data_IF_292867591803
#
_entry.id   IF_292867591803
#
_cell.length_a   1.000
_cell.length_b   1.000
_cell.length_c   1.000
_cell.angle_alpha   90.00
_cell.angle_beta   90.00
_cell.angle_gamma   90.00
#
_symmetry.space_group_name_H-M   'P 1'
#
loop_
_entity.id
_entity.type
_entity.pdbx_description
1 polymer ?
#
# COMPACT_ATOMS: atom_id res chain seq x y z
N UNK A 1 -20.38 -11.64 -1.59
CA UNK A 1 -20.74 -10.94 -0.12
C UNK A 1 -19.59 -11.66 0.53
N UNK A 2 -18.67 -10.70 1.62
CA UNK A 2 -17.70 -11.33 2.18
C UNK A 2 -17.89 -11.86 3.22
N UNK A 3 -17.71 -13.13 3.73
CA UNK A 3 -17.64 -13.69 4.90
C UNK A 3 -16.62 -13.59 6.14
N UNK A 4 -16.61 -13.87 7.41
CA UNK A 4 -15.62 -13.55 8.22
C UNK A 4 -14.43 -14.16 7.93
N UNK A 5 -13.20 -14.06 7.83
CA UNK A 5 -12.18 -15.02 7.59
C UNK A 5 -11.70 -15.65 9.30
N UNK A 6 -10.95 -17.09 8.77
CA UNK A 6 -10.48 -17.17 10.22
C UNK A 6 -9.42 -15.56 10.59
N UNK A 7 -8.28 -15.41 9.83
CA UNK A 7 -7.73 -14.13 9.99
C UNK A 7 -8.46 -12.90 10.82
N UNK A 8 -8.98 -12.75 10.78
CA UNK A 8 -10.36 -11.62 11.28
C UNK A 8 -10.98 -11.75 12.68
N UNK A 9 -11.24 -13.46 12.85
CA UNK A 9 -11.28 -13.94 13.81
C UNK A 9 -10.52 -14.14 14.95
N UNK A 10 -8.95 -14.41 14.42
CA UNK A 10 -7.78 -14.72 15.14
C UNK A 10 -7.21 -13.84 15.39
N UNK A 11 -7.65 -12.26 15.04
CA UNK A 11 -7.15 -11.31 15.17
C UNK A 11 -7.62 -10.54 16.54
N UNK A 12 -8.89 -10.97 16.65
CA UNK A 12 -9.69 -10.22 18.14
C UNK A 12 -9.56 -11.66 19.29
N UNK A 13 -9.23 -12.71 18.88
CA UNK A 13 -8.68 -13.59 19.52
C UNK A 13 -7.43 -13.30 20.54
N UNK A 14 -6.44 -12.47 19.55
CA UNK A 14 -4.88 -12.04 19.63
C UNK A 14 -5.29 -11.62 20.64
N UNK A 15 -6.02 -10.19 20.97
CA UNK A 15 -6.33 -8.94 21.23
C UNK A 15 -6.67 -9.59 22.50
N UNK A 16 -7.95 -10.14 22.77
CA UNK A 16 -8.40 -11.09 24.18
C UNK A 16 -7.34 -11.89 24.91
N UNK A 17 -6.61 -12.66 24.19
CA UNK A 17 -5.06 -13.43 24.71
C UNK A 17 -4.67 -12.69 25.61
N UNK A 18 -3.39 -11.39 25.29
CA UNK A 18 -3.03 -10.60 24.76
C UNK A 18 -3.37 -9.44 26.24
N UNK A 19 -4.71 -9.06 25.98
CA UNK A 19 -5.27 -8.09 27.43
C UNK A 19 -5.57 -9.23 28.34
N UNK A 20 -5.68 -10.91 28.46
CA UNK A 20 -5.71 -11.63 29.30
C UNK A 20 -4.23 -11.73 30.38
N UNK A 21 -3.84 -12.13 29.53
CA UNK A 21 -2.21 -12.41 30.21
C UNK A 21 -1.34 -11.15 30.65
N UNK A 22 -1.81 -9.84 29.89
CA UNK A 22 -1.39 -8.56 30.38
C UNK A 22 -2.29 -7.40 30.34
N UNK A 23 -2.79 -7.54 31.29
CA UNK A 23 -4.56 -6.42 31.48
C UNK A 23 -3.81 -4.64 31.22
N UNK A 24 -2.49 -4.45 31.61
CA UNK A 24 -1.98 -3.00 31.60
C UNK A 24 -1.51 -2.80 30.08
N UNK A 25 -1.23 -3.82 29.09
CA UNK A 25 -1.06 -3.20 27.91
C UNK A 25 -1.76 -2.83 27.22
N UNK A 26 -1.51 -2.12 26.36
CA UNK A 26 -2.61 -0.83 25.48
C UNK A 26 -2.48 -1.48 23.63
N UNK A 27 -3.75 -1.88 23.09
CA UNK A 27 -3.95 -1.83 22.33
C UNK A 27 -3.34 -1.07 20.90
N UNK A 28 -3.07 -0.80 19.90
CA UNK A 28 -3.23 0.16 19.30
C UNK A 28 -3.21 -0.42 17.41
N UNK A 29 -2.89 -0.73 16.33
CA UNK A 29 -3.22 -1.18 15.08
C UNK A 29 -3.88 -2.78 15.23
N UNK A 30 -4.00 -3.16 14.12
CA UNK A 30 -4.65 -4.58 13.90
C UNK A 30 -4.56 -4.91 12.18
N UNK A 31 -4.32 -6.36 12.02
CA UNK A 31 -4.37 -6.79 10.11
C UNK A 31 -4.59 -7.83 10.48
N UNK A 32 -5.53 -8.16 9.16
CA UNK A 32 -6.03 -9.31 9.14
C UNK A 32 -6.33 -9.64 7.34
N UNK A 33 -5.41 -10.25 6.76
CA UNK A 33 -5.64 -10.42 5.07
C UNK A 33 -4.76 -11.93 5.20
N UNK A 34 -5.52 -12.68 4.44
CA UNK A 34 -4.64 -13.76 3.49
C UNK A 34 -4.54 -14.71 4.67
N UNK A 35 -5.02 -15.02 5.68
CA UNK A 35 -4.68 -15.81 6.40
C UNK A 35 -3.80 -15.49 7.22
N UNK A 36 -3.04 -14.51 7.48
CA UNK A 36 -2.10 -13.76 8.06
C UNK A 36 -3.11 -13.00 9.36
N UNK A 37 -2.54 -12.45 9.95
CA UNK A 37 -2.92 -11.06 11.51
C UNK A 37 -1.86 -10.70 11.61
N UNK A 38 -2.01 -9.84 12.15
CA UNK A 38 -0.82 -8.97 13.29
C UNK A 38 -1.73 -8.23 14.67
N UNK A 39 -1.26 -7.48 15.38
CA UNK A 39 -1.89 -6.76 16.30
C UNK A 39 -0.89 -5.90 16.78
N UNK A 40 -0.45 -4.35 17.07
CA UNK A 40 0.01 -3.84 17.83
C UNK A 40 -0.14 -3.35 19.23
N UNK A 41 0.84 -3.24 19.99
CA UNK A 41 0.66 -3.55 21.46
C UNK A 41 1.53 -2.65 21.92
N UNK A 42 1.50 -1.85 22.92
CA UNK A 42 2.62 -0.72 23.72
C UNK A 42 2.02 -1.14 25.28
N UNK A 43 3.82 -1.08 25.74
CA UNK A 43 3.91 -1.67 27.39
C UNK A 43 5.26 -1.30 28.23
N UNK A 44 5.15 -1.09 28.96
CA UNK A 44 6.46 -0.33 29.84
C UNK A 44 7.18 -1.52 29.56
N UNK A 45 7.09 -3.06 29.50
CA UNK A 45 7.74 -4.36 29.93
C UNK A 45 7.94 -4.84 28.86
N UNK A 46 9.45 -5.76 28.13
CA UNK A 46 9.57 -6.45 26.97
C UNK A 46 8.67 -7.66 26.97
N UNK A 47 7.97 -7.80 25.84
CA UNK A 47 7.56 -9.20 25.18
C UNK A 47 8.48 -10.38 24.66
N UNK A 48 9.54 -11.45 25.81
CA UNK A 48 10.10 -12.36 25.07
C UNK A 48 9.31 -13.11 24.31
N UNK A 49 10.34 -14.53 23.99
CA UNK A 49 9.85 -14.83 22.99
C UNK A 49 9.21 -16.15 23.60
N UNK A 50 8.94 -16.28 25.18
CA UNK A 50 8.11 -17.23 26.01
C UNK A 50 6.69 -16.35 25.87
N UNK A 51 6.51 -15.01 25.87
CA UNK A 51 5.16 -14.74 25.32
C UNK A 51 4.42 -15.26 24.70
N UNK A 52 5.02 -15.36 23.50
CA UNK A 52 4.45 -16.28 22.00
C UNK A 52 3.95 -17.09 22.51
N UNK A 53 4.32 -18.23 23.15
CA UNK A 53 3.90 -19.53 23.57
C UNK A 53 2.59 -19.39 24.94
N UNK A 54 2.76 -18.26 25.57
CA UNK A 54 1.86 -18.35 26.77
C UNK A 54 0.33 -17.57 25.52
N UNK A 55 0.86 -16.69 25.24
CA UNK A 55 -0.20 -16.41 23.80
C UNK A 55 -0.81 -17.27 23.29
N UNK A 56 0.00 -18.09 22.43
CA UNK A 56 -0.53 -19.29 21.72
C UNK A 56 -1.44 -20.20 22.65
N UNK A 57 -1.04 -20.41 23.42
CA UNK A 57 -1.79 -21.66 24.78
C UNK A 57 -3.15 -20.88 25.14
N UNK A 58 -3.66 -19.26 25.21
CA UNK A 58 -4.32 -18.99 25.89
C UNK A 58 -5.53 -19.05 24.62
N UNK A 59 -4.69 -18.23 23.42
CA UNK A 59 -5.43 -18.59 21.86
C UNK A 59 -6.28 -19.84 22.08
N UNK A 60 -5.86 -21.02 22.18
CA UNK A 60 -6.45 -22.22 22.08
C UNK A 60 -7.75 -22.30 23.08
N UNK A 61 -7.02 -22.00 24.20
CA UNK A 61 -8.38 -21.99 25.65
C UNK A 61 -9.92 -21.33 24.80
N UNK A 62 -9.19 -20.25 24.34
CA UNK A 62 -10.63 -19.19 24.24
C UNK A 62 -11.41 -19.97 22.61
N UNK A 63 -10.48 -20.79 22.18
CA UNK A 63 -10.90 -21.52 20.69
C UNK A 63 -12.03 -22.58 21.06
N UNK A 64 -11.56 -23.27 22.56
CA UNK A 64 -12.26 -24.48 23.31
C UNK A 64 -13.10 -24.06 23.63
N UNK A 65 -13.13 -22.95 24.53
CA UNK A 65 -14.21 -22.07 25.07
C UNK A 65 -15.26 -21.82 24.08
N UNK A 66 -15.01 -21.81 22.67
CA UNK A 66 -16.19 -22.02 21.78
C UNK A 66 -17.08 -20.57 22.56
N UNK A 67 -16.34 -18.90 22.75
CA UNK A 67 -17.01 -17.89 23.07
C UNK A 67 -17.89 -17.01 21.78
N UNK A 68 -18.68 -16.33 22.30
CA UNK A 68 -19.16 -15.32 21.16
C UNK A 68 -18.40 -14.18 20.93
N UNK A 69 -18.03 -13.37 19.64
CA UNK A 69 -17.84 -12.39 19.26
C UNK A 69 -18.94 -11.52 18.61
N UNK A 70 -19.45 -10.67 19.12
CA UNK A 70 -20.37 -9.96 18.70
C UNK A 70 -20.22 -8.39 18.06
N UNK A 71 -20.46 -8.18 17.08
CA UNK A 71 -20.29 -6.87 16.42
C UNK A 71 -21.26 -6.14 17.01
N UNK A 72 -20.86 -4.79 17.14
CA UNK A 72 -21.38 -3.65 17.97
C UNK A 72 -21.07 -1.96 17.84
N UNK A 73 -22.06 -1.71 17.22
CA UNK A 73 -21.31 0.35 17.20
C UNK A 73 -22.05 1.16 18.10
N UNK A 74 -20.71 2.26 18.26
CA UNK A 74 -21.48 3.00 18.98
C UNK A 74 -21.30 4.29 17.95
N UNK A 75 -21.39 5.48 18.65
CA UNK A 75 -21.46 7.00 18.45
C UNK A 75 -19.19 7.27 18.49
N UNK A 76 -19.16 7.40 17.57
CA UNK A 76 -17.47 8.10 17.86
C UNK A 76 -16.98 8.57 19.33
N UNK A 77 -18.09 9.52 19.52
CA UNK A 77 -17.42 10.32 21.16
C UNK A 77 -17.55 9.29 22.24
N UNK A 78 -18.64 8.13 22.03
CA UNK A 78 -19.02 7.63 23.11
C UNK A 78 -17.98 6.30 23.42
N UNK A 79 -17.20 6.47 21.73
CA UNK A 79 -16.50 4.95 22.15
C UNK A 79 -15.20 5.66 22.41
N UNK A 80 -14.72 7.13 21.83
CA UNK A 80 -13.55 7.93 22.20
C UNK A 80 -13.86 7.81 23.96
N UNK A 81 -14.72 8.12 24.75
CA UNK A 81 -15.12 8.29 25.97
C UNK A 81 -14.85 7.28 26.81
N UNK A 82 -15.52 6.01 26.31
CA UNK A 82 -14.88 4.80 26.75
C UNK A 82 -13.74 4.05 26.50
N UNK A 83 -13.00 4.08 25.36
CA UNK A 83 -11.33 3.72 25.49
C UNK A 83 -10.39 4.47 26.25
N UNK A 84 -10.73 6.30 26.48
CA UNK A 84 -10.37 6.71 26.99
C UNK A 84 -10.60 6.44 28.93
N UNK A 85 -11.70 5.98 28.87
CA UNK A 85 -11.80 5.67 31.02
C UNK A 85 -11.26 4.37 30.63
N UNK A 86 -11.13 3.10 29.82
CA UNK A 86 -10.50 1.78 29.68
C UNK A 86 -8.33 2.32 30.16
N UNK A 87 -7.82 3.28 30.09
CA UNK A 87 -6.73 4.07 28.87
C UNK A 87 -5.85 2.96 28.41
N UNK A 88 -6.97 3.12 27.28
CA UNK A 88 -6.99 2.85 25.62
C UNK A 88 -6.15 4.05 24.80
N UNK A 89 -5.28 4.67 24.72
CA UNK A 89 -5.14 6.10 24.58
C UNK A 89 -4.75 5.89 22.83
N UNK A 90 -4.06 5.37 22.32
CA UNK A 90 -4.22 4.88 21.13
C UNK A 90 -4.85 4.63 20.89
N UNK A 91 -5.82 3.77 20.41
CA UNK A 91 -7.36 3.59 19.87
C UNK A 91 -7.89 4.81 20.14
N UNK A 92 -8.04 5.16 21.24
CA UNK A 92 -8.91 6.60 21.57
C UNK A 92 -8.20 7.53 20.29
N UNK A 93 -7.36 7.55 19.92
CA UNK A 93 -6.45 8.46 19.05
C UNK A 93 -7.40 8.50 17.89
N UNK A 94 -6.76 6.32 17.36
CA UNK A 94 -7.63 6.41 16.32
C UNK A 94 -8.68 6.74 15.97
N UNK A 95 -9.63 6.55 17.03
CA UNK A 95 -11.21 6.33 16.88
C UNK A 95 -11.82 8.04 16.73
N UNK A 96 -10.76 9.14 16.83
CA UNK A 96 -11.19 10.68 17.27
C UNK A 96 -10.73 10.89 15.38
N UNK A 97 -10.07 9.75 14.60
CA UNK A 97 -9.92 10.64 12.96
C UNK A 97 -10.39 10.10 12.40
N UNK A 98 -12.00 9.59 12.93
CA UNK A 98 -13.17 9.02 12.58
C UNK A 98 -14.17 10.82 12.17
N UNK A 99 -14.97 10.69 11.18
CA UNK A 99 -15.95 11.65 11.15
C UNK A 99 -16.97 12.20 12.04
N UNK A 100 -17.01 13.59 12.36
CA UNK A 100 -17.92 13.62 13.41
C UNK A 100 -19.39 13.23 13.03
N UNK A 101 -19.68 12.45 14.35
CA UNK A 101 -20.78 11.37 14.41
C UNK A 101 -21.03 10.20 13.63
N UNK A 102 -20.18 10.15 13.62
CA UNK A 102 -19.72 8.36 12.53
C UNK A 102 -19.90 7.54 13.66
N UNK A 103 -20.51 6.48 13.14
CA UNK A 103 -20.67 4.96 13.92
C UNK A 103 -18.94 4.45 14.22
N UNK A 104 -18.55 4.00 15.35
CA UNK A 104 -17.14 2.86 15.14
C UNK A 104 -17.87 1.80 15.27
N UNK A 105 -17.64 1.39 14.34
CA UNK A 105 -17.51 -0.23 14.16
C UNK A 105 -16.75 -1.14 14.95
N UNK A 106 -16.86 -2.09 16.07
CA UNK A 106 -16.79 -2.15 17.48
C UNK A 106 -16.81 -4.11 17.28
N UNK A 107 -15.98 -4.54 18.23
CA UNK A 107 -16.21 -6.25 18.53
C UNK A 107 -15.84 -6.62 20.04
N UNK A 108 -17.31 -7.21 20.64
CA UNK A 108 -17.27 -7.41 22.18
C UNK A 108 -17.10 -8.75 22.33
N UNK A 109 -15.93 -9.54 23.01
CA UNK A 109 -15.39 -10.19 23.20
C UNK A 109 -15.04 -11.10 24.67
N UNK A 110 -16.52 -11.39 25.51
CA UNK A 110 -16.68 -11.23 26.93
C UNK A 110 -16.68 -9.86 27.35
N UNK A 111 -15.80 -10.09 28.34
CA UNK A 111 -15.44 -8.63 28.51
C UNK A 111 -14.48 -7.63 27.91
N UNK A 112 -14.42 -8.08 27.48
CA UNK A 112 -13.46 -7.01 26.26
C UNK A 112 -13.90 -6.24 25.04
N UNK A 113 -13.99 -5.08 24.67
CA UNK A 113 -14.41 -4.40 23.39
C UNK A 113 -13.13 -3.77 22.89
N UNK A 114 -13.36 -4.36 21.55
CA UNK A 114 -12.02 -3.89 20.29
C UNK A 114 -12.76 -2.95 19.13
N UNK A 115 -11.95 -2.24 18.79
CA UNK A 115 -12.26 -1.93 17.39
C UNK A 115 -11.79 -2.94 16.17
N UNK A 116 -12.62 -2.51 15.10
CA UNK A 116 -12.52 -3.62 14.05
C UNK A 116 -14.16 -4.02 13.60
N UNK A 117 -13.92 -4.65 12.35
CA UNK A 117 -15.02 -4.64 11.70
C UNK A 117 -15.30 -6.74 11.66
N UNK A 118 -16.61 -6.97 12.09
CA UNK A 118 -17.21 -8.11 12.47
C UNK A 118 -18.67 -8.13 11.78
N UNK A 119 -18.96 -8.83 10.57
CA UNK A 119 -19.83 -9.28 10.45
C UNK A 119 -20.95 -10.35 10.80
N UNK A 120 -22.00 -9.19 11.90
CA UNK A 120 -22.87 -10.20 12.71
C UNK A 120 -22.67 -10.45 13.79
N UNK A 121 -22.49 -11.82 14.06
CA UNK A 121 -21.47 -12.40 15.19
C UNK A 121 -20.69 -13.70 14.40
N UNK A 122 -20.19 -14.21 15.52
CA UNK A 122 -19.32 -15.26 15.25
C UNK A 122 -18.48 -16.03 16.20
N UNK A 123 -18.02 -17.00 16.24
CA UNK A 123 -17.71 -18.11 17.44
C UNK A 123 -15.87 -17.98 18.16
N UNK A 124 -15.70 -18.00 18.55
CA UNK A 124 -13.90 -18.39 18.65
C UNK A 124 -13.83 -19.38 17.98
N UNK A 125 -14.71 -20.52 18.00
CA UNK A 125 -14.22 -22.04 17.15
C UNK A 125 -13.91 -21.59 15.73
N UNK A 126 -14.27 -20.83 14.97
CA UNK A 126 -14.19 -20.20 13.62
C UNK A 126 -13.33 -19.64 13.12
N UNK A 127 -12.39 -19.38 13.91
CA UNK A 127 -10.67 -18.73 13.70
C UNK A 127 -10.29 -20.27 13.57
N UNK A 128 -10.86 -21.46 13.78
CA UNK A 128 -10.05 -22.81 13.59
C UNK A 128 -8.41 -23.05 13.72
N UNK A 129 -7.69 -23.15 13.35
CA UNK A 129 -6.47 -23.54 13.69
C UNK A 129 -5.94 -22.11 13.53
N UNK A 130 -4.96 -22.03 14.83
CA UNK A 130 -4.30 -20.73 14.68
C UNK A 130 -2.91 -20.87 15.69
N UNK A 131 -1.71 -20.03 15.20
CA UNK A 131 -0.58 -20.07 15.77
C UNK A 131 0.32 -18.74 15.40
N UNK A 132 0.74 -18.00 16.78
CA UNK A 132 1.42 -17.26 16.76
C UNK A 132 2.65 -17.58 16.65
N UNK A 133 3.61 -16.45 15.22
CA UNK A 133 4.68 -16.79 14.74
C UNK A 133 6.09 -16.26 15.66
N UNK A 134 5.28 -14.94 15.52
CA UNK A 134 6.39 -13.87 16.48
C UNK A 134 5.90 -12.50 16.60
N UNK A 135 7.26 -12.18 17.67
CA UNK A 135 6.67 -11.03 18.19
C UNK A 135 8.16 -10.11 17.78
N UNK A 136 7.75 -8.97 17.25
CA UNK A 136 8.56 -7.90 16.63
C UNK A 136 8.08 -6.52 17.60
N UNK A 137 9.42 -6.16 18.33
CA UNK A 137 9.30 -5.09 19.12
C UNK A 137 10.81 -3.97 19.16
N UNK A 138 10.26 -2.74 19.19
CA UNK A 138 10.64 -1.25 19.52
C UNK A 138 10.94 -0.67 20.45
N UNK A 139 12.08 -0.13 20.87
CA UNK A 139 11.82 0.35 22.50
C UNK A 139 11.74 1.89 22.07
N UNK A 140 10.93 2.58 22.84
CA UNK A 140 10.70 3.97 22.36
C UNK A 140 10.63 4.40 23.82
N UNK A 141 10.39 6.31 23.80
CA UNK A 141 10.14 6.21 24.96
C UNK A 141 9.06 7.66 24.69
N UNK A 142 7.68 6.99 25.80
CA UNK A 142 6.80 7.31 25.90
C UNK A 142 6.56 8.12 27.20
N UNK A 143 6.56 9.80 27.18
CA UNK A 143 6.27 10.33 28.57
C UNK A 143 7.34 10.47 29.18
N UNK A 144 8.25 10.34 28.20
CA UNK A 144 10.23 10.08 28.86
C UNK A 144 10.23 8.80 29.41
N UNK A 145 9.26 7.98 29.73
CA UNK A 145 9.66 6.72 29.96
C UNK A 145 9.96 5.87 29.04
N UNK A 146 10.86 5.00 29.40
CA UNK A 146 10.89 3.57 28.69
C UNK A 146 9.86 2.66 28.31
N UNK A 147 9.68 2.35 27.12
CA UNK A 147 8.52 1.73 26.51
C UNK A 147 8.77 0.78 25.24
N UNK A 148 7.93 -0.12 25.43
CA UNK A 148 8.18 -0.95 23.59
C UNK A 148 7.01 -0.98 22.96
N UNK A 149 7.07 -0.51 21.92
CA UNK A 149 5.89 -0.81 20.69
C UNK A 149 5.91 -2.35 20.17
N UNK A 150 5.08 -3.21 19.96
CA UNK A 150 5.22 -4.93 19.67
C UNK A 150 3.71 -5.05 18.83
N UNK A 151 4.75 -6.09 17.77
CA UNK A 151 3.78 -6.49 17.31
C UNK A 151 3.45 -7.80 17.01
N UNK A 152 2.52 -8.41 17.50
CA UNK A 152 2.36 -9.70 17.18
C UNK A 152 1.86 -10.03 16.32
N UNK A 153 3.02 -11.30 15.35
CA UNK A 153 2.09 -11.78 14.46
C UNK A 153 1.72 -13.38 13.87
N UNK A 154 0.60 -13.50 13.38
CA UNK A 154 0.17 -14.87 13.37
C UNK A 154 -0.81 -15.06 11.74
N UNK A 155 -0.59 -16.65 11.84
CA UNK A 155 -1.60 -17.24 10.86
C UNK A 155 -3.02 -18.15 11.68
N UNK A 156 -3.79 -18.00 11.08
CA UNK A 156 -4.73 -18.67 11.05
C UNK A 156 -5.55 -18.98 9.82
N UNK A 157 -5.71 -20.70 10.16
CA UNK A 157 -6.46 -21.77 8.51
C UNK A 157 -7.79 -22.07 9.34
N UNK A 158 -8.70 -23.25 8.24
CA UNK A 158 -9.41 -23.37 8.88
C UNK A 158 -9.37 -24.66 9.74
N UNK A 159 -8.36 -25.68 9.44
CA UNK A 159 -7.76 -26.75 10.03
C UNK A 159 -6.49 -26.63 10.64
N UNK A 160 -5.86 -27.85 11.19
CA UNK A 160 -4.29 -27.88 11.74
C UNK A 160 -3.27 -28.13 10.35
N UNK A 161 -4.37 -29.19 9.27
CA UNK A 161 -2.89 -29.47 8.17
C UNK A 161 -2.65 -28.49 7.00
N UNK A 162 -4.01 -27.39 6.90
CA UNK A 162 -3.75 -25.96 6.19
C UNK A 162 -2.82 -24.86 6.99
N UNK A 163 -2.76 -25.09 8.31
CA UNK A 163 -2.00 -23.88 9.00
C UNK A 163 -0.57 -24.56 9.09
N UNK A 164 -0.01 -25.78 9.30
CA UNK A 164 1.14 -26.39 9.05
C UNK A 164 1.76 -26.10 7.43
N UNK A 165 0.53 -25.90 6.25
CA UNK A 165 1.15 -25.86 4.51
C UNK A 165 1.33 -24.35 4.87
N UNK A 166 0.28 -23.65 5.56
CA UNK A 166 0.79 -21.81 5.47
C UNK A 166 2.15 -21.42 6.15
N UNK A 167 2.45 -22.42 7.34
CA UNK A 167 3.67 -22.00 8.21
C UNK A 167 4.82 -22.87 7.26
N UNK A 168 4.61 -23.57 6.60
CA UNK A 168 5.90 -24.07 5.66
C UNK A 168 6.28 -23.06 4.42
N UNK A 169 5.01 -22.57 4.14
CA UNK A 169 5.05 -21.64 2.75
C UNK A 169 5.61 -20.35 3.16
N UNK A 170 5.49 -19.94 4.45
CA UNK A 170 5.93 -18.76 5.11
C UNK A 170 7.23 -18.97 5.49
N UNK A 171 7.45 -19.76 5.77
CA UNK A 171 9.22 -20.04 6.04
C UNK A 171 9.93 -19.85 4.59
N UNK A 172 9.40 -20.85 3.38
CA UNK A 172 10.30 -20.61 2.32
C UNK A 172 9.55 -19.37 2.06
N UNK A 173 9.46 -18.40 1.90
CA UNK A 173 9.14 -17.30 1.47
C UNK A 173 10.02 -16.66 2.21
N UNK A 174 10.08 -16.32 3.84
CA UNK A 174 11.26 -15.87 4.77
C UNK A 174 12.40 -16.27 4.37
N UNK A 175 12.78 -17.34 3.77
CA UNK A 175 13.92 -17.39 3.27
C UNK A 175 14.60 -16.86 1.83
N UNK A 176 13.47 -16.50 0.75
CA UNK A 176 14.01 -15.69 -0.10
C UNK A 176 13.42 -13.97 -0.12
N UNK A 177 13.04 -13.78 1.68
CA UNK A 177 13.06 -12.51 1.64
C UNK A 177 14.34 -11.49 1.18
N UNK A 178 13.74 -10.16 0.56
CA UNK A 178 14.53 -9.12 -0.40
C UNK A 178 15.80 -8.55 0.73
N UNK A 179 15.22 -8.33 2.52
CA UNK A 179 15.79 -8.02 3.66
C UNK A 179 17.25 -9.10 3.68
N UNK A 180 16.69 -10.56 3.29
CA UNK A 180 17.91 -11.54 3.35
C UNK A 180 18.78 -11.09 2.81
N UNK A 181 18.08 -11.42 1.34
CA UNK A 181 19.32 -11.68 -0.01
C UNK A 181 19.78 -9.94 -0.37
N UNK A 182 18.91 -8.99 -0.07
CA UNK A 182 19.68 -8.15 -0.10
C UNK A 182 20.89 -7.69 0.72
N UNK A 183 20.94 -7.60 2.24
CA UNK A 183 22.04 -7.97 2.94
C UNK A 183 23.19 -9.05 2.44
N UNK A 184 22.88 -10.29 1.74
CA UNK A 184 23.81 -11.52 1.74
C UNK A 184 24.28 -10.85 0.13
N UNK A 185 23.71 -10.17 -0.65
CA UNK A 185 24.32 -9.39 -1.61
C UNK A 185 24.88 -8.39 -2.11
N UNK A 186 24.71 -7.72 -0.33
CA UNK A 186 25.46 -6.34 -0.62
C UNK A 186 24.77 -4.82 -1.10
N UNK A 187 23.81 -5.49 -1.12
CA UNK A 187 23.14 -4.21 -2.16
C UNK A 187 22.31 -3.55 -1.15
N UNK A 188 21.88 -3.20 -0.19
CA UNK A 188 21.90 -2.58 0.95
C UNK A 188 21.29 -3.02 2.29
N UNK A 189 21.38 -1.97 3.06
CA UNK A 189 21.30 -2.27 4.80
C UNK A 189 19.89 -1.47 5.30
N UNK A 190 18.96 -1.71 6.49
CA UNK A 190 18.92 -0.71 6.66
C UNK A 190 18.69 -0.14 8.11
N UNK A 191 19.16 0.69 7.77
CA UNK A 191 19.64 1.67 9.38
C UNK A 191 18.05 2.49 9.68
N UNK A 192 17.80 1.46 10.78
CA UNK A 192 16.69 1.79 11.66
C UNK A 192 15.51 1.27 10.66
N UNK A 193 14.45 1.63 10.09
CA UNK A 193 13.74 1.00 8.94
C UNK A 193 13.80 1.93 7.46
N UNK A 194 14.70 2.16 7.71
CA UNK A 194 15.26 2.87 5.97
C UNK A 194 16.16 1.99 5.29
N UNK A 195 16.10 1.66 3.98
CA UNK A 195 17.06 1.14 3.21
C UNK A 195 18.00 2.23 2.94
N UNK A 196 19.38 1.72 2.97
CA UNK A 196 20.43 2.52 2.55
C UNK A 196 21.35 1.47 1.83
N UNK A 197 21.17 2.13 0.37
CA UNK A 197 21.92 1.01 -0.99
C UNK A 197 23.26 1.30 -1.12
N UNK A 198 23.82 0.29 -0.57
CA UNK A 198 25.53 0.31 -1.32
C UNK A 198 26.07 -0.01 -2.08
N UNK A 199 27.08 0.46 -2.17
CA UNK A 199 27.79 0.42 -3.71
C UNK A 199 27.27 -0.33 -4.93
N UNK A 200 26.99 -1.60 -4.78
CA UNK A 200 26.29 -2.65 -5.85
C UNK A 200 24.50 -2.29 -6.11
N UNK A 201 24.02 -1.45 -4.71
CA UNK A 201 22.30 -1.44 -4.69
C UNK A 201 22.60 -0.10 -5.77
N UNK A 202 23.16 0.93 -5.38
CA UNK A 202 23.20 2.51 -6.08
C UNK A 202 23.81 1.75 -7.53
N UNK A 203 24.84 0.55 -8.03
CA UNK A 203 24.67 0.60 -9.28
C UNK A 203 23.62 -0.35 -9.93
N UNK A 204 22.55 -0.68 -8.62
CA UNK A 204 21.59 -1.73 -9.66
C UNK A 204 20.43 -0.22 -10.27
N UNK A 205 20.43 0.62 -9.02
CA UNK A 205 19.20 1.47 -9.08
C UNK A 205 19.50 2.25 -10.31
N UNK A 206 20.74 2.68 -10.52
CA UNK A 206 21.20 3.69 -11.89
C UNK A 206 20.96 2.91 -12.69
N UNK A 207 21.54 1.45 -12.83
CA UNK A 207 21.02 0.46 -14.15
C UNK A 207 19.47 0.82 -14.39
N UNK A 208 18.68 0.62 -13.37
CA UNK A 208 17.44 0.86 -13.63
C UNK A 208 16.64 2.47 -14.09
N UNK A 209 17.39 3.16 -13.87
CA UNK A 209 17.25 4.58 -14.74
C UNK A 209 17.65 5.02 -15.90
N UNK A 210 18.66 4.25 -15.82
CA UNK A 210 19.13 4.02 -17.87
C UNK A 210 18.39 3.39 -18.58
N UNK A 211 17.43 1.84 -18.19
CA UNK A 211 16.99 1.30 -18.44
C UNK A 211 15.32 1.94 -19.10
N UNK A 212 14.70 2.45 -17.97
CA UNK A 212 14.01 3.28 -18.03
C UNK A 212 13.80 4.25 -18.77
N UNK A 213 15.00 5.15 -18.22
CA UNK A 213 15.01 6.69 -19.69
C UNK A 213 15.57 6.31 -20.68
N UNK A 214 15.75 4.81 -21.44
CA UNK A 214 15.72 4.42 -22.77
C UNK A 214 14.75 4.32 -22.94
N UNK A 215 13.74 3.19 -22.59
CA UNK A 215 12.49 2.63 -23.14
C UNK A 215 11.70 3.98 -22.68
N UNK A 216 11.66 4.81 -22.32
CA UNK A 216 10.70 6.20 -22.55
C UNK A 216 11.49 6.77 -23.67
N UNK A 217 12.79 7.13 -24.14
CA UNK A 217 13.17 7.67 -25.16
C UNK A 217 13.18 6.77 -26.38
N UNK A 218 12.72 5.60 -26.75
CA UNK A 218 12.50 5.08 -27.92
C UNK A 218 11.41 5.29 -27.96
N UNK A 219 10.53 5.84 -27.26
CA UNK A 219 9.11 5.62 -27.64
C UNK A 219 9.10 7.10 -27.96
N UNK A 220 9.89 8.71 -28.10
CA UNK A 220 9.88 9.62 -28.78
C UNK A 220 9.38 10.73 -26.95
N UNK A 221 9.46 9.98 -25.81
CA UNK A 221 9.12 10.87 -25.16
C UNK A 221 10.29 11.29 -23.97
N UNK A 222 9.82 12.44 -23.97
CA UNK A 222 11.73 13.25 -23.42
C UNK A 222 11.59 12.86 -21.94
N UNK A 223 12.86 12.49 -21.66
CA UNK A 223 13.08 12.19 -20.12
C UNK A 223 13.72 13.79 -19.98
N UNK A 224 13.23 14.53 -18.44
CA UNK A 224 13.95 15.75 -18.27
C UNK A 224 13.90 15.33 -16.65
N UNK A 225 14.46 16.37 -15.76
CA UNK A 225 14.83 16.43 -14.75
C UNK A 225 14.38 17.90 -14.29
N UNK A 226 13.98 18.27 -13.04
CA UNK A 226 12.83 19.28 -12.52
C UNK A 226 13.55 19.68 -11.60
N UNK A 227 13.32 20.90 -10.76
CA UNK A 227 13.93 21.61 -9.63
C UNK A 227 13.39 20.67 -8.49
N UNK A 228 13.58 20.49 -7.69
CA UNK A 228 13.18 20.04 -6.17
C UNK A 228 13.12 20.99 -4.90
N UNK A 229 11.91 21.28 -4.62
CA UNK A 229 11.70 22.25 -3.53
C UNK A 229 11.53 21.40 -2.52
N UNK A 230 12.06 21.30 -1.32
CA UNK A 230 11.66 20.49 0.17
C UNK A 230 10.74 21.00 0.95
N UNK A 231 10.50 22.05 0.27
CA UNK A 231 9.31 22.95 1.29
C UNK A 231 7.56 22.57 0.50
N UNK A 232 7.85 22.02 -0.25
CA UNK A 232 6.82 22.50 -0.90
C UNK A 232 5.73 20.80 -1.47
N UNK A 233 4.53 20.72 -1.99
CA UNK A 233 3.99 19.79 -2.42
C UNK A 233 5.02 19.42 -3.91
N UNK A 234 5.84 18.55 -3.46
CA UNK A 234 6.88 17.83 -4.70
C UNK A 234 6.13 17.54 -6.14
N UNK A 235 4.78 16.62 -5.96
CA UNK A 235 4.10 16.83 -7.00
C UNK A 235 3.43 17.54 -7.57
N UNK A 236 3.14 18.08 -7.35
CA UNK A 236 2.17 19.53 -7.54
C UNK A 236 3.10 20.52 -8.57
N UNK A 237 4.71 20.16 -8.01
CA UNK A 237 5.73 21.22 -8.43
C UNK A 237 6.00 20.59 -10.12
N UNK A 238 6.28 19.31 -9.44
CA UNK A 238 6.80 18.87 -10.99
C UNK A 238 5.81 18.30 -11.77
N UNK A 239 4.67 18.12 -11.56
CA UNK A 239 3.69 18.65 -12.81
C UNK A 239 3.71 20.08 -13.33
N UNK A 240 3.75 21.10 -12.60
CA UNK A 240 3.70 22.16 -13.25
C UNK A 240 4.52 22.45 -14.33
N UNK A 241 5.99 22.16 -13.89
CA UNK A 241 7.46 22.23 -14.79
C UNK A 241 7.12 21.40 -15.91
N UNK A 242 6.89 20.25 -15.79
CA UNK A 242 6.23 19.31 -17.18
C UNK A 242 5.34 20.00 -17.54
N UNK A 243 4.21 20.40 -17.06
CA UNK A 243 3.02 21.42 -18.19
C UNK A 243 3.83 22.90 -18.48
N UNK A 244 4.96 23.74 -18.15
CA UNK A 244 5.63 24.36 -19.15
C UNK A 244 6.21 24.13 -20.03
N UNK A 245 7.23 22.55 -19.81
CA UNK A 245 8.15 22.23 -20.69
C UNK A 245 7.05 21.80 -22.14
N UNK A 246 5.72 21.12 -21.71
CA UNK A 246 4.90 21.58 -22.82
C UNK A 246 4.29 22.49 -23.67
N UNK A 247 3.99 23.44 -23.11
CA UNK A 247 4.03 24.55 -23.38
C UNK A 247 5.33 25.42 -24.22
N UNK A 248 6.27 25.03 -23.95
CA UNK A 248 7.16 25.94 -24.55
C UNK A 248 7.49 24.55 -25.90
N UNK A 249 7.47 23.50 -25.37
CA UNK A 249 7.54 22.72 -27.06
C UNK A 249 6.42 23.35 -28.26
N UNK A 250 5.47 23.32 -27.96
CA UNK A 250 4.52 24.28 -28.22
C UNK A 250 4.79 25.34 -29.13
N UNK A 251 4.67 26.10 -28.21
CA UNK A 251 5.83 27.93 -28.52
C UNK A 251 6.69 27.58 -30.07
N UNK A 252 7.53 26.49 -29.53
CA UNK A 252 8.81 26.21 -30.36
C UNK A 252 8.50 24.93 -31.42
N UNK A 253 6.95 24.85 -31.62
CA UNK A 253 6.71 23.92 -33.22
C UNK A 253 7.68 22.89 -32.42
N UNK A 254 7.58 22.31 -31.43
CA UNK A 254 8.72 20.92 -31.40
C UNK A 254 7.59 20.09 -31.07
N UNK A 255 7.80 18.77 -31.75
CA UNK A 255 6.50 17.64 -31.35
C UNK A 255 6.61 17.42 -30.05
N UNK A 256 5.93 16.99 -29.25
CA UNK A 256 5.85 16.49 -27.92
C UNK A 256 4.84 15.31 -27.63
N UNK A 257 5.36 14.20 -27.70
CA UNK A 257 4.76 12.73 -27.40
C UNK A 257 4.86 12.46 -25.75
N UNK A 258 5.11 13.54 -25.06
CA UNK A 258 5.02 12.89 -23.67
C UNK A 258 6.54 13.50 -23.01
N UNK A 259 6.40 13.95 -21.42
CA UNK A 259 7.50 13.45 -20.89
C UNK A 259 7.62 13.04 -19.36
N UNK A 260 8.87 12.56 -19.21
CA UNK A 260 9.26 11.84 -17.99
C UNK A 260 10.05 12.32 -17.15
N UNK A 261 10.26 11.76 -15.96
CA UNK A 261 11.11 12.31 -15.14
C UNK A 261 11.19 10.59 -14.02
N UNK A 262 12.90 10.58 -13.30
CA UNK A 262 13.07 9.52 -12.96
C UNK A 262 13.54 10.01 -11.71
N UNK A 263 12.90 10.02 -10.52
CA UNK A 263 13.34 10.93 -9.66
C UNK A 263 12.98 10.27 -8.07
N UNK A 264 13.58 10.53 -6.64
CA UNK A 264 13.31 10.54 -5.17
C UNK A 264 11.57 10.96 -5.03
N UNK A 265 10.97 10.17 -5.00
CA UNK A 265 9.72 10.53 -4.41
C UNK A 265 9.97 10.38 -2.98
N UNK A 266 9.00 11.69 -2.19
CA UNK A 266 8.99 11.99 -0.75
C UNK A 266 7.19 11.36 -0.39
N UNK A 267 6.66 10.91 0.92
CA UNK A 267 5.72 10.49 1.17
C UNK A 267 5.54 10.34 2.93
N UNK A 268 4.56 11.03 3.57
CA UNK A 268 4.29 11.19 4.87
C UNK A 268 4.34 9.51 4.68
N UNK A 269 4.85 8.78 6.16
CA UNK A 269 4.41 7.74 6.25
C UNK A 269 4.90 7.45 8.25
N UNK A 270 3.89 6.75 8.66
CA UNK A 270 4.02 6.40 9.62
C UNK A 270 5.33 5.23 9.97
N UNK A 271 6.41 5.64 10.61
CA UNK A 271 7.40 4.12 10.51
C UNK A 271 7.12 2.80 10.69
N UNK A 272 5.76 3.14 11.58
CA UNK A 272 5.34 1.04 11.55
C UNK A 272 4.78 0.79 10.89
N UNK A 273 4.35 1.70 9.73
CA UNK A 273 3.64 1.14 8.04
C UNK A 273 5.00 0.70 7.04
N UNK A 274 5.98 0.57 7.86
CA UNK A 274 7.19 0.44 6.67
C UNK A 274 7.11 -1.12 6.60
N UNK A 275 7.57 -1.37 5.44
CA UNK A 275 7.48 -2.77 4.72
C UNK A 275 8.87 -3.44 3.84
N UNK A 276 10.35 -2.93 4.69
CA UNK A 276 10.95 -3.28 3.80
C UNK A 276 11.14 -2.12 2.98
N UNK A 277 11.62 -3.03 1.61
CA UNK A 277 11.40 -2.03 0.50
C UNK A 277 9.92 -1.61 -0.37
N UNK A 278 9.14 -3.03 -0.32
CA UNK A 278 8.08 -2.69 -0.13
C UNK A 278 7.45 -1.52 -0.16
N UNK A 279 7.46 -0.72 1.27
CA UNK A 279 6.44 0.20 1.73
C UNK A 279 7.63 1.13 2.10
N UNK A 280 8.45 2.38 1.73
CA UNK A 280 9.25 3.09 1.97
C UNK A 280 8.77 4.24 2.15
N UNK A 281 8.80 5.53 2.43
CA UNK A 281 8.64 7.05 2.66
C UNK A 281 9.54 7.84 1.45
N UNK A 282 10.51 7.32 0.99
CA UNK A 282 11.17 7.66 -0.15
C UNK A 282 11.84 6.37 -0.78
N UNK A 283 11.84 6.87 -2.07
CA UNK A 283 11.95 5.95 -2.98
C UNK A 283 12.44 6.56 -4.46
N UNK A 284 12.91 5.72 -5.31
CA UNK A 284 12.63 6.36 -6.38
C UNK A 284 11.78 5.70 -7.46
N UNK A 285 10.98 6.46 -8.16
CA UNK A 285 10.16 5.89 -9.07
C UNK A 285 10.26 7.28 -10.48
N UNK A 286 9.85 6.06 -11.54
CA UNK A 286 9.86 6.83 -13.01
C UNK A 286 7.99 7.89 -12.94
N UNK A 287 8.24 8.83 -13.50
CA UNK A 287 6.36 9.24 -13.89
C UNK A 287 6.68 9.83 -15.31
N UNK A 288 5.77 9.68 -16.06
CA UNK A 288 5.44 10.11 -17.19
C UNK A 288 3.70 10.89 -17.61
N UNK A 289 4.25 12.41 -18.14
CA UNK A 289 3.65 12.64 -18.08
C UNK A 289 3.02 13.48 -19.78
N UNK A 290 1.81 12.88 -19.59
CA UNK A 290 1.11 13.21 -20.85
C UNK A 290 -0.32 14.67 -21.29
N UNK A 291 0.13 15.17 -21.85
CA UNK A 291 -1.13 16.73 -21.88
C UNK A 291 -1.86 16.44 -23.23
N UNK A 292 -3.05 15.65 -23.26
CA UNK A 292 -3.40 15.42 -24.43
C UNK A 292 -5.13 15.70 -24.81
N UNK A 293 -5.54 16.24 -25.99
CA UNK A 293 -6.84 16.35 -26.11
C UNK A 293 -7.58 15.09 -25.65
N UNK A 294 -8.89 15.55 -25.21
CA UNK A 294 -9.97 14.39 -24.18
C UNK A 294 -10.59 13.19 -25.14
N UNK A 295 -10.60 13.68 -26.13
CA UNK A 295 -10.96 12.57 -27.26
C UNK A 295 -10.05 11.71 -27.51
N UNK A 296 -8.29 11.85 -27.62
CA UNK A 296 -7.75 11.35 -27.16
C UNK A 296 -7.28 10.05 -25.94
N UNK A 297 -7.22 10.28 -25.39
CA UNK A 297 -7.05 10.00 -23.78
C UNK A 297 -7.08 8.61 -23.70
N UNK A 298 -8.13 7.85 -24.47
CA UNK A 298 -7.76 6.45 -24.67
C UNK A 298 -7.40 5.95 -25.30
N UNK A 299 -6.95 6.18 -26.41
CA UNK A 299 -5.83 5.64 -27.44
C UNK A 299 -4.55 5.84 -26.86
N UNK A 300 -4.19 6.78 -26.31
CA UNK A 300 -3.05 7.21 -25.21
C UNK A 300 -2.99 6.35 -23.97
N UNK A 301 -4.13 5.98 -23.60
CA UNK A 301 -4.17 5.03 -22.25
C UNK A 301 -3.56 3.25 -23.34
N UNK A 302 -4.51 3.26 -23.85
CA UNK A 302 -3.82 2.18 -24.70
C UNK A 302 -2.62 1.53 -25.21
N UNK A 303 -2.05 3.11 -25.65
CA UNK A 303 -0.83 2.60 -26.05
C UNK A 303 0.46 2.44 -24.70
N UNK A 304 -0.30 3.21 -23.47
CA UNK A 304 1.09 3.03 -22.52
C UNK A 304 0.50 1.86 -21.32
N UNK A 305 -0.08 0.94 -22.18
CA UNK A 305 -0.74 0.05 -20.92
C UNK A 305 0.08 -0.62 -22.08
N UNK A 306 0.10 -1.60 -23.86
CA UNK A 306 0.83 -1.47 -24.56
C UNK A 306 2.60 -1.70 -23.99
N UNK A 307 2.36 -0.69 -24.24
CA UNK A 307 4.05 0.25 -23.58
C UNK A 307 4.81 -0.62 -22.22
N UNK A 308 3.76 -0.62 -21.18
CA UNK A 308 4.02 -1.53 -19.85
C UNK A 308 4.17 -2.61 -20.21
N UNK A 309 2.91 -3.13 -20.63
CA UNK A 309 2.97 -4.62 -20.53
C UNK A 309 4.53 -5.32 -21.78
N UNK A 310 5.20 -4.77 -22.41
CA UNK A 310 6.47 -4.92 -23.32
C UNK A 310 7.55 -4.38 -22.64
N UNK A 311 7.48 -3.67 -21.66
CA UNK A 311 9.00 -3.62 -21.10
C UNK A 311 8.89 -3.95 -19.54
N UNK A 312 7.77 -3.96 -18.55
CA UNK A 312 7.04 -4.09 -17.46
C UNK A 312 7.39 -5.60 -17.27
N UNK A 313 7.27 -6.52 -18.26
CA UNK A 313 7.09 -8.30 -18.29
C UNK A 313 8.34 -8.70 -17.75
N UNK A 314 8.15 -9.16 -16.56
CA UNK A 314 8.87 -9.88 -15.66
C UNK A 314 8.23 -11.06 -15.89
N UNK A 315 9.36 -12.42 -17.00
CA UNK A 315 8.78 -13.94 -17.22
C UNK A 315 9.12 -14.37 -15.85
N UNK A 316 7.58 -15.11 -16.07
CA UNK A 316 7.15 -16.27 -14.97
C UNK A 316 6.24 -15.69 -13.87
N UNK A 317 5.65 -13.99 -13.68
CA UNK A 317 4.83 -13.30 -12.91
C UNK A 317 3.63 -13.80 -13.19
N UNK A 318 2.72 -14.11 -11.80
CA UNK A 318 1.30 -13.58 -11.98
C UNK A 318 1.37 -12.15 -12.05
N UNK A 319 0.81 -11.15 -12.40
CA UNK A 319 0.22 -10.13 -12.51
C UNK A 319 -1.16 -9.94 -13.26
N UNK A 320 -1.62 -8.71 -12.73
CA UNK A 320 -3.04 -8.71 -12.85
C UNK A 320 -3.31 -7.01 -12.85
N UNK A 321 -3.72 -6.89 -13.85
CA UNK A 321 -4.40 -5.34 -13.82
C UNK A 321 -5.46 -4.97 -13.00
N UNK A 322 -5.26 -4.29 -12.13
CA UNK A 322 -6.51 -3.63 -11.60
C UNK A 322 -6.88 -2.40 -12.03
N UNK A 323 -7.94 -2.17 -12.11
CA UNK A 323 -9.18 -0.50 -12.19
C UNK A 323 -9.49 -0.14 -10.69
N UNK A 324 -8.81 0.91 -10.63
CA UNK A 324 -8.73 1.50 -8.85
C UNK A 324 -10.24 2.65 -9.06
N UNK A 325 -11.11 2.04 -8.73
CA UNK A 325 -12.05 3.41 -8.45
C UNK A 325 -11.82 3.85 -6.65
N UNK A 326 -12.31 5.04 -6.63
CA UNK A 326 -12.37 5.98 -5.43
C UNK A 326 -13.81 6.08 -5.42
N UNK A 327 -14.57 5.46 -4.11
CA UNK A 327 -15.81 6.10 -3.81
C UNK A 327 -16.15 7.69 -3.38
N UNK A 328 -15.54 7.99 -3.53
CA UNK A 328 -15.89 10.07 -3.86
C UNK A 328 -15.92 10.71 -4.99
N UNK A 329 -15.54 10.41 -6.15
CA UNK A 329 -15.23 10.01 -7.62
C UNK A 329 -16.70 10.26 -8.52
N UNK A 330 -17.23 11.05 -8.47
CA UNK A 330 -18.26 11.30 -9.74
C UNK A 330 -17.70 11.73 -10.87
N UNK A 331 -17.79 10.95 -11.93
CA UNK A 331 -17.81 11.59 -13.25
C UNK A 331 -18.97 11.82 -13.18
N UNK A 332 -19.53 12.94 -13.76
CA UNK A 332 -21.07 13.53 -14.65
C UNK A 332 -21.60 12.00 -15.37
N UNK A 333 -22.38 11.27 -15.24
CA UNK A 333 -22.92 10.23 -16.23
C UNK A 333 -22.70 10.84 -18.05
N UNK A 334 -22.26 11.70 -17.80
CA UNK A 334 -21.74 12.35 -19.41
C UNK A 334 -20.53 11.95 -20.31
N UNK A 335 -19.71 11.85 -19.14
CA UNK A 335 -18.22 11.99 -19.82
C UNK A 335 -17.54 10.38 -19.99
N UNK A 336 -18.54 9.06 -20.16
CA UNK A 336 -17.79 7.81 -20.53
C UNK A 336 -18.51 7.59 -21.59
N UNK A 337 -17.54 7.81 -22.37
CA UNK A 337 -17.93 7.45 -23.66
C UNK A 337 -17.73 6.00 -23.55
N UNK A 338 -18.27 5.72 -25.02
CA UNK A 338 -18.46 3.84 -25.13
C UNK A 338 -17.08 3.06 -25.37
N UNK A 339 -15.90 3.95 -26.11
CA UNK A 339 -14.30 3.53 -25.54
C UNK A 339 -14.15 3.34 -24.16
N UNK A 340 -14.29 3.78 -23.34
CA UNK A 340 -13.68 3.75 -22.14
C UNK A 340 -14.85 2.81 -21.25
N UNK A 341 -15.79 2.48 -21.66
CA UNK A 341 -16.40 1.08 -21.36
C UNK A 341 -16.03 -0.13 -21.54
N UNK A 342 -15.37 0.20 -23.38
CA UNK A 342 -14.78 -1.49 -24.06
C UNK A 342 -13.29 -1.36 -23.16
N UNK A 343 -12.64 -0.29 -22.87
CA UNK A 343 -11.00 -0.69 -22.09
C UNK A 343 -11.61 -1.12 -20.91
N UNK A 344 -12.44 -0.63 -19.90
CA UNK A 344 -12.77 -0.80 -19.01
C UNK A 344 -13.16 -2.44 -18.48
N UNK A 345 -13.63 -2.89 -19.87
CA UNK A 345 -14.15 -4.24 -19.61
C UNK A 345 -13.17 -5.15 -20.52
N UNK A 346 -12.06 -4.56 -21.15
CA UNK A 346 -11.12 -5.36 -21.47
C UNK A 346 -9.87 -5.58 -20.83
N UNK A 347 -9.48 -4.63 -19.72
CA UNK A 347 -8.94 -4.41 -18.56
C UNK A 347 -9.33 -5.31 -17.13
N UNK A 348 -10.76 -5.91 -16.73
CA UNK A 348 -11.49 -6.27 -16.25
C UNK A 348 -11.18 -7.93 -16.30
N UNK A 349 -10.81 -8.18 -14.99
CA UNK A 349 -10.99 -9.41 -14.17
C UNK A 349 -11.53 -9.59 -12.77
N UNK A 350 -10.85 -8.25 -12.34
CA UNK A 350 -11.07 -7.69 -10.77
C UNK A 350 -10.92 -6.34 -10.47
N UNK A 351 -12.20 -5.91 -9.80
CA UNK A 351 -12.45 -4.33 -9.19
C UNK A 351 -11.78 -4.44 -7.93
N UNK A 352 -10.79 -3.50 -7.37
CA UNK A 352 -10.81 -3.46 -5.86
C UNK A 352 -10.84 -1.84 -5.76
N UNK A 353 -11.64 -1.55 -5.00
CA UNK A 353 -12.51 -0.21 -4.01
C UNK A 353 -11.33 -0.20 -3.06
N UNK A 354 -10.25 0.66 -3.56
CA UNK A 354 -9.22 1.22 -2.15
C UNK A 354 -10.04 2.84 -1.77
N UNK A 355 -10.17 2.80 -0.10
CA UNK A 355 -10.44 3.34 0.67
C UNK A 355 -9.53 4.24 0.98
N UNK A 356 -9.01 5.30 0.18
CA UNK A 356 -7.96 5.93 0.35
C UNK A 356 -8.58 7.35 1.02
N UNK A 357 -8.09 7.48 2.37
CA UNK A 357 -8.91 8.86 2.59
C UNK A 357 -8.22 10.27 2.25
N UNK A 358 -9.03 11.47 2.19
CA UNK A 358 -9.13 12.71 2.39
C UNK A 358 -7.78 13.41 0.99
N UNK A 359 -7.70 13.97 0.35
CA UNK A 359 -6.79 14.79 -0.43
C UNK A 359 -8.18 15.72 -1.49
N UNK A 360 -7.89 16.34 -2.37
CA UNK A 360 -9.32 17.97 -3.21
C UNK A 360 -9.51 16.65 -4.14
N UNK A 361 -10.61 16.80 -4.52
CA UNK A 361 -11.47 16.44 -5.00
C UNK A 361 -11.04 16.78 -6.79
N UNK A 362 -10.03 15.97 -7.57
CA UNK A 362 -9.78 15.86 -8.60
C UNK A 362 -10.04 14.21 -8.78
N UNK A 363 -10.63 14.31 -10.17
CA UNK A 363 -11.91 13.25 -10.88
C UNK A 363 -10.08 12.27 -11.83
N UNK A 364 -10.20 10.78 -11.18
CA UNK A 364 -8.97 10.11 -12.03
C UNK A 364 -9.57 8.84 -12.05
N UNK A 365 -9.22 8.07 -13.49
CA UNK A 365 -9.94 6.63 -13.57
C UNK A 365 -7.95 6.19 -13.33
N UNK A 366 -7.78 5.85 -12.71
CA UNK A 366 -6.38 4.87 -12.45
C UNK A 366 -6.62 3.52 -12.63
N UNK A 367 -5.79 2.56 -13.35
CA UNK A 367 -5.08 1.50 -13.50
C UNK A 367 -3.68 0.84 -13.55
N UNK A 368 -3.84 -0.11 -12.79
CA UNK A 368 -2.46 0.03 -11.93
C UNK A 368 -2.40 -1.90 -11.84
N UNK A 369 -1.02 -2.34 -12.57
CA UNK A 369 0.00 -3.43 -12.57
C UNK A 369 0.06 -4.30 -10.96
N UNK A 370 -0.68 -4.84 -10.60
CA UNK A 370 -0.22 -5.73 -8.93
C UNK A 370 0.69 -6.99 -9.63
N UNK A 371 1.49 -7.12 -9.43
CA UNK A 371 2.43 -8.47 -8.77
C UNK A 371 2.19 -9.00 -7.30
N UNK A 372 2.40 -10.39 -7.64
CA UNK A 372 2.40 -10.84 -6.00
C UNK A 372 3.67 -11.55 -5.44
N UNK A 373 3.88 -11.34 -4.04
CA UNK A 373 5.02 -11.24 -3.68
C UNK A 373 5.34 -12.81 -2.79
N UNK A 374 6.29 -12.96 -2.48
CA UNK A 374 6.36 -14.36 -1.60
C UNK A 374 5.62 -14.61 -0.77
N UNK A 375 5.04 -13.75 -0.16
CA UNK A 375 3.79 -13.93 0.89
C UNK A 375 2.60 -13.78 0.51
N UNK A 376 2.01 -13.94 -1.10
CA UNK A 376 0.92 -13.94 -1.42
C UNK A 376 0.37 -12.61 -1.27
N UNK A 377 0.61 -11.42 -0.57
CA UNK A 377 0.58 -10.00 -0.77
C UNK A 377 0.64 -9.56 -2.07
N UNK A 378 -0.44 -8.64 -2.50
CA UNK A 378 -0.08 -8.06 -3.82
C UNK A 378 0.49 -6.83 -3.72
N UNK A 379 1.01 -6.34 -4.44
CA UNK A 379 1.66 -5.04 -4.54
C UNK A 379 1.70 -4.21 -5.83
N UNK A 380 1.73 -2.93 -5.49
CA UNK A 380 1.41 -2.00 -6.54
C UNK A 380 2.85 -1.75 -7.51
N UNK A 381 3.08 -1.49 -8.93
CA UNK A 381 4.13 -1.58 -9.57
C UNK A 381 3.53 -0.84 -10.75
N UNK A 382 3.65 -0.71 -11.79
CA UNK A 382 3.64 0.55 -12.81
C UNK A 382 2.12 0.61 -12.88
N UNK A 383 1.99 1.98 -13.02
CA UNK A 383 0.55 2.18 -12.98
C UNK A 383 0.36 3.46 -14.11
N UNK A 384 -1.03 3.64 -14.16
CA UNK A 384 -1.48 4.73 -15.20
C UNK A 384 -3.06 5.32 -14.47
N UNK A 385 -2.84 6.79 -14.91
CA UNK A 385 -3.67 7.85 -14.60
C UNK A 385 -4.15 8.55 -14.95
N UNK A 386 -5.89 8.70 -15.30
CA UNK A 386 -6.06 9.61 -16.35
C UNK A 386 -6.79 10.65 -15.55
N UNK A 387 -6.48 11.72 -15.49
CA UNK A 387 -7.17 12.70 -14.35
C UNK A 387 -7.30 14.39 -15.29
N UNK A 388 -8.15 15.25 -14.59
CA UNK A 388 -8.52 16.79 -15.34
C UNK A 388 -6.93 17.34 -14.46
N UNK A 389 -6.66 18.05 -15.77
CA UNK A 389 -5.75 19.14 -15.02
C UNK A 389 -5.81 19.96 -13.87
N UNK A 390 -5.11 20.08 -12.79
CA UNK A 390 -5.45 20.92 -11.70
C UNK A 390 -5.71 22.70 -12.08
N UNK A 391 -6.64 23.58 -11.78
CA UNK A 391 -5.98 25.06 -11.68
C UNK A 391 -4.84 25.20 -10.49
N UNK A 392 -4.02 26.47 -11.33
CA UNK A 392 -4.76 27.46 -12.51
C UNK A 392 -3.75 26.65 -13.99
N UNK A 393 -3.39 25.78 -13.37
CA UNK A 393 -2.67 24.81 -14.94
C UNK A 393 -3.21 24.46 -16.15
N UNK A 394 -4.12 24.35 -15.69
CA UNK A 394 -5.45 23.59 -17.04
C UNK A 394 -5.75 25.43 -17.78
N UNK A 395 -6.24 26.33 -17.07
CA UNK A 395 -6.86 27.84 -17.26
C UNK A 395 -5.22 27.88 -18.44
N UNK A 396 -4.00 27.86 -18.00
CA UNK A 396 -2.74 28.36 -18.21
C UNK A 396 -2.52 27.38 -19.79
N UNK A 397 -2.89 26.55 -19.99
CA UNK A 397 -2.67 25.34 -21.01
C UNK A 397 -3.62 25.56 -22.10
N UNK A 398 -4.85 25.46 -21.92
CA UNK A 398 -5.70 26.53 -22.40
C UNK A 398 -5.56 27.87 -23.20
N UNK A 399 -4.89 28.54 -22.85
CA UNK A 399 -4.96 30.18 -23.08
C UNK A 399 -3.14 29.82 -23.80
N UNK A 400 -1.98 29.25 -23.06
CA UNK A 400 -0.95 28.98 -23.93
C UNK A 400 -0.87 28.24 -25.23
N UNK A 401 -1.38 27.11 -25.43
CA UNK A 401 -1.48 26.13 -26.12
C UNK A 401 -1.95 26.78 -27.76
N UNK A 402 -1.85 25.45 -28.63
CA UNK A 402 -2.10 25.76 -30.20
C UNK A 402 -3.42 24.78 -29.85
N UNK A 403 -3.59 23.86 -28.93
CA UNK A 403 -4.58 23.34 -29.29
C UNK A 403 -6.23 23.49 -28.15
N UNK A 404 -6.66 24.11 -28.82
CA UNK A 404 -8.22 24.70 -28.28
C UNK A 404 -9.31 23.54 -27.71
N UNK A 405 -8.81 22.16 -27.80
CA UNK A 405 -9.46 21.37 -27.11
C UNK A 405 -9.15 20.92 -25.54
N UNK A 406 -10.42 20.83 -24.76
CA UNK A 406 -10.57 20.02 -23.55
C UNK A 406 -9.19 19.41 -23.55
N UNK A 407 -8.22 19.57 -22.50
CA UNK A 407 -6.68 18.74 -22.56
C UNK A 407 -7.09 18.07 -21.07
N UNK A 408 -6.81 16.60 -21.17
CA UNK A 408 -6.88 15.92 -20.31
C UNK A 408 -5.27 15.70 -19.75
N UNK A 409 -4.56 15.05 -18.43
CA UNK A 409 -3.62 14.77 -17.63
C UNK A 409 -3.52 13.07 -17.86
N UNK A 410 -2.60 12.63 -18.70
CA UNK A 410 -2.57 11.41 -18.51
C UNK A 410 -1.39 10.91 -17.60
N UNK A 411 -1.01 10.56 -16.75
CA UNK A 411 0.52 10.10 -15.60
C UNK A 411 0.00 8.92 -16.02
N UNK A 412 1.82 8.51 -16.03
CA UNK A 412 2.24 6.89 -16.60
C UNK A 412 3.20 6.63 -15.32
N UNK A 413 3.06 5.08 -14.80
CA UNK A 413 4.52 4.84 -14.46
C UNK A 413 5.19 3.06 -15.02
N UNK A 414 6.41 3.31 -15.85
CA UNK A 414 6.98 2.25 -16.64
C UNK A 414 7.30 1.15 -15.62
N UNK A 415 8.04 1.77 -14.31
CA UNK A 415 8.47 0.83 -13.87
C UNK A 415 8.02 1.00 -11.87
N UNK A 416 7.27 2.09 -11.47
CA UNK A 416 7.01 2.55 -10.66
C UNK A 416 7.99 2.80 -9.71
N UNK A 417 7.90 2.03 -8.46
CA UNK A 417 8.93 2.13 -7.63
C UNK A 417 9.93 1.11 -7.68
N UNK A 418 11.55 1.83 -8.02
CA UNK A 418 12.46 1.04 -8.04
C UNK A 418 12.68 -0.04 -7.41
N UNK A 419 12.76 0.76 -5.55
CA UNK A 419 13.15 -0.57 -4.45
C UNK A 419 11.95 -1.36 -4.40
N UNK A 420 10.46 -1.58 -4.60
CA UNK A 420 9.84 -2.34 -4.87
C UNK A 420 10.05 -3.16 -5.99
N UNK A 421 10.45 -3.17 -7.07
CA UNK A 421 10.71 -3.97 -8.32
C UNK A 421 12.67 -4.67 -8.07
N UNK A 422 13.38 -4.20 -7.21
CA UNK A 422 14.38 -4.48 -6.91
C UNK A 422 14.30 -6.21 -5.70
N UNK A 423 13.08 -5.21 -4.90
CA UNK A 423 12.18 -6.07 -3.81
C UNK A 423 11.63 -7.74 -4.45
N UNK A 424 10.78 -7.18 -5.50
CA UNK A 424 10.19 -8.19 -6.41
C UNK A 424 10.94 -9.54 -6.99
N UNK A 425 12.11 -8.62 -7.74
CA UNK A 425 13.22 -9.53 -8.49
C UNK A 425 13.52 -10.28 -7.47
N UNK A 426 14.50 -9.92 -6.22
CA UNK A 426 15.25 -10.50 -5.06
C UNK A 426 14.06 -11.95 -4.42
N UNK A 427 12.69 -11.72 -4.39
CA UNK A 427 12.25 -12.31 -3.66
C UNK A 427 11.44 -13.57 -4.57
N UNK A 428 11.60 -13.26 -6.09
CA UNK A 428 11.33 -14.40 -6.84
C UNK A 428 12.67 -15.25 -7.55
N UNK A 429 13.31 -14.78 -8.12
CA UNK A 429 14.31 -14.74 -8.86
C UNK A 429 16.00 -15.10 -8.07
N UNK A 430 15.71 -14.69 -6.95
CA UNK A 430 16.95 -14.55 -6.39
C UNK A 430 18.42 -13.75 -6.53
N UNK A 431 17.72 -12.80 -7.99
CA UNK A 431 19.03 -12.07 -8.51
C UNK A 431 18.14 -10.48 -8.44
N UNK A 432 19.31 -9.98 -9.63
CA UNK A 432 18.70 -8.49 -9.37
C UNK A 432 18.00 -8.02 -11.45
N UNK A 433 17.38 -7.69 -11.44
CA UNK A 433 16.60 -7.47 -12.72
C UNK A 433 18.16 -6.54 -13.56
N UNK A 434 18.76 -7.38 -13.72
CA UNK A 434 20.27 -7.00 -15.02
C UNK A 434 20.13 -7.70 -16.64
N UNK A 435 18.57 -7.92 -16.92
CA UNK A 435 18.35 -8.17 -18.30
C UNK A 435 17.11 -7.75 -18.74
N UNK A 436 16.45 -6.90 -18.51
CA UNK A 436 15.41 -5.94 -18.42
C UNK A 436 15.99 -4.86 -19.64
#
# INVERSE_FOLDING_TARGET
MQTNTPATIASFLLAKAVKDLFPKIQMSGSFAENNCFSRDFLTEFELDASAVQFVNDRIRDLISANIPLIHHEMLRDVAVSMFKSHGEWEIMHDLKRLEKNALASLVRIDNLVVPGDLRGEARSKEAGAVKILAVHQEKTLIGGKPSYRCRLSGVAAEDQASLKSKVKSLKSADEKSHEKLGKDLQLFEFIGSRPVFLTKGVAALRKLEDLTAKAYESEGISVIRTPANPSSDLESERLSWHAEYYLQCQKRGREYRGSAEIGLKVRALDPHQRRGLWYTDQFWADTAYFFVPSHLSVKTVISSLQFIEKNANISGVESRWLSLHSENFGLEKSDVSAEWVSLEALIQKETLSTNRSQGKKTVAKRFALFYQDARQEFWEGPSLEVASIPEPLSVKIRNESHEKSDMVLVKATLSGSFERLIAFCLEKTGALPLSL
#
